data_IF_472182125369
#
_entry.id   IF_472182125369
#
_cell.length_a   1.000
_cell.length_b   1.000
_cell.length_c   1.000
_cell.angle_alpha   90.00
_cell.angle_beta   90.00
_cell.angle_gamma   90.00
#
_symmetry.space_group_name_H-M   'P 1'
#
loop_
_entity.id
_entity.type
_entity.pdbx_description
1 polymer ?
#
# COMPACT_ATOMS: atom_id res chain seq x y z
N UNK A 1 -27.19 -16.20 -9.01
CA UNK A 1 -27.22 -15.23 -7.51
C UNK A 1 -26.07 -15.68 -6.87
N UNK A 2 -26.48 -17.14 -6.35
CA UNK A 2 -25.61 -17.81 -5.14
C UNK A 2 -24.29 -18.12 -5.66
N UNK A 3 -24.31 -18.71 -7.38
CA UNK A 3 -23.22 -18.79 -7.96
C UNK A 3 -22.40 -18.10 -8.32
N UNK A 4 -22.64 -16.53 -8.59
CA UNK A 4 -22.29 -15.35 -9.36
C UNK A 4 -21.56 -14.85 -7.48
N UNK A 5 -21.86 -14.22 -6.43
CA UNK A 5 -21.30 -14.05 -5.47
C UNK A 5 -20.53 -14.84 -5.44
N UNK A 6 -20.31 -16.49 -5.22
CA UNK A 6 -18.88 -16.95 -4.98
C UNK A 6 -18.04 -17.00 -6.22
N UNK A 7 -18.41 -16.83 -7.20
CA UNK A 7 -17.10 -16.17 -8.30
C UNK A 7 -16.86 -14.96 -7.89
N UNK A 8 -17.51 -13.93 -7.46
CA UNK A 8 -17.23 -13.04 -7.44
C UNK A 8 -15.82 -12.45 -5.97
N UNK A 9 -16.34 -13.60 -4.83
CA UNK A 9 -15.65 -14.03 -3.72
C UNK A 9 -13.92 -14.29 -3.77
N UNK A 10 -14.31 -15.35 -5.05
CA UNK A 10 -13.03 -15.52 -5.96
C UNK A 10 -11.97 -14.55 -6.19
N UNK A 11 -12.49 -13.66 -7.14
CA UNK A 11 -12.10 -12.74 -7.62
C UNK A 11 -11.30 -11.88 -6.39
N UNK A 12 -11.56 -11.22 -5.50
CA UNK A 12 -11.22 -10.24 -4.63
C UNK A 12 -10.40 -11.40 -3.67
N UNK A 13 -9.93 -12.65 -3.83
CA UNK A 13 -8.40 -13.31 -3.01
C UNK A 13 -7.40 -12.49 -3.36
N UNK A 14 -6.27 -11.87 -2.20
CA UNK A 14 -5.32 -11.49 -2.60
C UNK A 14 -4.30 -11.87 -3.42
N UNK A 15 -4.27 -13.14 -3.41
CA UNK A 15 -3.67 -13.75 -4.74
C UNK A 15 -3.60 -13.25 -6.11
N UNK A 16 -4.95 -13.68 -6.15
CA UNK A 16 -5.97 -13.30 -7.92
C UNK A 16 -5.37 -12.43 -7.88
N UNK A 17 -5.63 -11.36 -7.25
CA UNK A 17 -5.62 -9.67 -7.11
C UNK A 17 -4.18 -9.45 -7.48
N UNK A 18 -3.28 -10.05 -6.84
CA UNK A 18 -1.72 -9.78 -6.84
C UNK A 18 -1.16 -10.19 -8.11
N UNK A 19 -1.74 -11.85 -8.78
CA UNK A 19 -1.63 -12.20 -9.51
C UNK A 19 -1.98 -11.43 -10.68
N UNK A 20 -2.89 -11.33 -11.40
CA UNK A 20 -4.13 -10.67 -12.32
C UNK A 20 -2.75 -9.25 -12.13
N UNK A 21 -3.02 -8.40 -10.87
CA UNK A 21 -2.43 -6.97 -11.65
C UNK A 21 -0.70 -7.32 -11.84
N UNK A 22 -0.30 -7.84 -11.23
CA UNK A 22 1.12 -8.53 -11.50
C UNK A 22 1.67 -8.70 -13.15
N UNK A 23 0.60 -9.89 -13.74
CA UNK A 23 0.87 -9.97 -14.89
C UNK A 23 0.50 -9.39 -16.35
N UNK A 24 -0.51 -8.10 -15.86
CA UNK A 24 -1.40 -7.46 -16.42
C UNK A 24 0.24 -5.94 -16.74
N UNK A 25 0.54 -5.73 -15.59
CA UNK A 25 1.85 -4.89 -15.33
C UNK A 25 2.91 -4.84 -16.19
N UNK A 26 3.12 -6.67 -16.52
CA UNK A 26 4.21 -6.80 -17.39
C UNK A 26 3.92 -7.14 -18.35
N UNK A 27 2.40 -7.26 -19.05
CA UNK A 27 1.93 -6.92 -20.02
C UNK A 27 2.10 -6.05 -20.57
N UNK A 28 1.28 -4.99 -20.04
CA UNK A 28 1.47 -3.44 -20.31
C UNK A 28 3.52 -2.75 -20.32
N UNK A 29 3.94 -3.30 -19.79
CA UNK A 29 5.64 -3.11 -20.06
C UNK A 29 6.01 -3.21 -21.32
N UNK A 30 6.64 -2.42 -22.18
CA UNK A 30 7.42 -2.87 -22.97
C UNK A 30 8.49 -3.13 -23.37
N UNK A 31 9.15 -3.22 -21.96
CA UNK A 31 10.58 -3.82 -21.63
C UNK A 31 10.14 -5.45 -21.51
N UNK A 32 11.19 -6.52 -22.44
CA UNK A 32 11.42 -7.83 -21.98
C UNK A 32 11.50 -8.00 -20.73
N UNK A 33 11.65 -8.87 -19.76
CA UNK A 33 12.46 -9.05 -18.52
C UNK A 33 12.92 -10.23 -18.53
N UNK A 34 14.21 -10.72 -18.64
CA UNK A 34 14.75 -11.61 -18.20
C UNK A 34 14.46 -12.53 -17.69
N UNK A 35 15.16 -14.16 -18.10
CA UNK A 35 14.44 -15.18 -17.43
C UNK A 35 14.44 -15.25 -15.82
N UNK A 36 15.31 -14.94 -15.29
CA UNK A 36 15.83 -15.21 -14.46
C UNK A 36 14.90 -14.45 -12.60
N UNK A 37 14.54 -12.86 -13.83
CA UNK A 37 13.40 -12.38 -13.17
C UNK A 37 12.37 -12.78 -13.27
N UNK A 38 11.88 -13.05 -14.16
CA UNK A 38 10.57 -13.65 -14.51
C UNK A 38 10.13 -14.93 -13.58
N UNK A 39 11.38 -15.68 -13.09
CA UNK A 39 11.12 -16.74 -12.52
C UNK A 39 11.12 -16.74 -11.05
N UNK A 40 11.88 -15.28 -10.61
CA UNK A 40 11.99 -15.23 -9.29
C UNK A 40 10.41 -14.74 -8.99
N UNK A 41 9.59 -13.57 -9.93
CA UNK A 41 8.37 -13.13 -9.94
C UNK A 41 7.39 -14.11 -9.58
N UNK A 42 6.98 -15.31 -10.65
CA UNK A 42 6.35 -16.50 -10.34
C UNK A 42 6.71 -17.09 -8.91
N UNK A 43 8.12 -17.66 -8.65
CA UNK A 43 8.43 -17.97 -7.44
C UNK A 43 7.70 -17.16 -5.99
N UNK A 44 8.01 -16.15 -6.28
CA UNK A 44 7.17 -14.83 -4.95
C UNK A 44 5.37 -15.23 -5.38
N UNK A 45 4.70 -15.25 -6.34
CA UNK A 45 3.61 -15.40 -6.37
C UNK A 45 3.34 -16.83 -5.76
N UNK A 46 3.81 -17.52 -6.22
CA UNK A 46 3.58 -19.15 -5.44
C UNK A 46 3.85 -18.89 -3.92
N UNK A 47 5.13 -18.48 -3.77
CA UNK A 47 4.93 -18.66 -2.03
C UNK A 47 4.22 -17.87 -1.48
N UNK A 48 3.49 -16.23 -2.32
CA UNK A 48 2.29 -15.61 -1.67
C UNK A 48 1.04 -16.44 -1.50
N UNK A 49 0.55 -16.74 -2.38
CA UNK A 49 -0.63 -18.23 -2.80
C UNK A 49 -0.11 -19.07 -1.46
N UNK A 50 0.87 -19.85 -1.29
CA UNK A 50 0.85 -20.59 -0.49
C UNK A 50 0.73 -19.86 0.82
N UNK A 51 1.55 -18.84 1.27
CA UNK A 51 1.38 -17.84 2.22
C UNK A 51 -0.32 -17.77 2.64
N UNK A 52 -1.31 -17.22 1.40
CA UNK A 52 -2.93 -16.94 1.72
C UNK A 52 -3.23 -18.76 2.70
N UNK A 53 -3.26 -19.59 1.64
CA UNK A 53 -3.77 -20.60 2.19
C UNK A 53 -3.22 -21.10 3.58
N UNK A 54 -1.77 -21.14 4.31
CA UNK A 54 -1.98 -21.10 4.96
C UNK A 54 -2.39 -20.11 6.38
N UNK A 55 -2.50 -18.88 6.10
CA UNK A 55 -3.67 -17.73 7.00
C UNK A 55 -4.82 -18.48 7.11
N UNK A 56 -5.57 -18.80 5.85
CA UNK A 56 -6.68 -18.94 5.58
C UNK A 56 -7.06 -19.95 6.71
N UNK A 57 -6.77 -21.38 6.81
CA UNK A 57 -6.31 -22.70 7.11
C UNK A 57 -5.94 -21.72 8.90
N UNK A 58 -5.10 -21.03 8.90
CA UNK A 58 -5.12 -20.90 10.37
C UNK A 58 -5.99 -20.28 11.15
N UNK A 59 -6.76 -19.65 10.38
CA UNK A 59 -7.90 -18.73 11.06
C UNK A 59 -8.93 -19.78 11.68
N UNK A 60 -8.72 -19.04 13.12
CA UNK A 60 -10.14 -19.77 14.40
C UNK A 60 -11.07 -18.87 14.06
N UNK A 61 -12.12 -19.49 14.44
CA UNK A 61 -13.58 -19.17 14.45
C UNK A 61 -13.99 -18.44 15.43
N UNK A 62 -13.53 -17.74 16.60
CA UNK A 62 -14.09 -17.36 17.60
C UNK A 62 -13.53 -15.87 17.70
N UNK A 63 -14.02 -14.97 16.88
CA UNK A 63 -13.12 -13.56 16.68
C UNK A 63 -14.61 -12.90 17.74
N UNK A 64 -13.60 -11.89 19.08
CA UNK A 64 -14.50 -11.15 19.74
C UNK A 64 -14.85 -10.15 18.77
N UNK A 65 -15.93 -9.34 18.69
CA UNK A 65 -16.37 -8.09 18.22
C UNK A 65 -15.86 -6.95 18.89
N UNK A 66 -15.43 -6.47 18.77
CA UNK A 66 -14.76 -5.20 19.24
C UNK A 66 -15.33 -3.91 18.96
N UNK A 67 -15.68 -3.57 20.28
CA UNK A 67 -16.92 -2.49 19.85
C UNK A 67 -16.35 -1.03 19.24
N UNK A 68 -17.34 -0.66 18.40
CA UNK A 68 -17.19 0.66 17.74
C UNK A 68 -16.71 1.86 18.00
N UNK A 69 -16.95 1.87 19.42
CA UNK A 69 -16.68 3.38 20.31
C UNK A 69 -15.43 3.99 20.11
N UNK A 70 -14.36 2.45 20.67
CA UNK A 70 -13.12 2.76 20.37
C UNK A 70 -12.51 3.03 19.31
N UNK A 71 -12.79 2.43 18.06
CA UNK A 71 -12.66 3.04 16.75
C UNK A 71 -12.84 4.52 16.26
N UNK A 72 -13.85 5.39 16.86
CA UNK A 72 -13.82 6.67 16.61
C UNK A 72 -12.85 7.29 17.58
N UNK A 73 -12.83 7.35 18.89
CA UNK A 73 -11.75 7.78 19.79
C UNK A 73 -10.27 7.70 18.59
N UNK A 74 -10.04 6.64 18.75
CA UNK A 74 -8.63 6.15 18.31
C UNK A 74 -8.65 6.96 16.85
N UNK A 75 -9.65 7.21 15.44
CA UNK A 75 -9.81 7.69 14.69
C UNK A 75 -9.30 9.15 14.35
N UNK A 76 -10.28 9.47 15.77
CA UNK A 76 -10.28 11.12 16.03
C UNK A 76 -8.56 11.70 16.52
N UNK A 77 -7.78 10.71 17.29
CA UNK A 77 -6.47 11.37 17.67
C UNK A 77 -5.58 11.03 16.47
N UNK A 78 -5.69 9.70 15.79
CA UNK A 78 -4.91 9.64 14.49
C UNK A 78 -4.62 10.43 13.59
N UNK A 79 -6.21 11.33 13.40
CA UNK A 79 -6.49 12.28 12.40
C UNK A 79 -5.84 13.58 12.13
N UNK A 80 -5.96 14.10 13.84
CA UNK A 80 -5.53 15.19 14.23
C UNK A 80 -4.20 15.57 14.39
N UNK A 81 -3.20 14.29 14.90
CA UNK A 81 -1.66 14.02 14.71
C UNK A 81 -1.40 13.92 13.22
N UNK A 82 -2.29 13.08 12.31
CA UNK A 82 -1.49 13.96 11.09
C UNK A 82 -2.23 14.95 10.21
N UNK A 83 -3.30 15.83 10.63
CA UNK A 83 -3.44 17.07 10.44
C UNK A 83 -2.07 18.34 10.70
N UNK A 84 -1.55 17.51 12.22
CA UNK A 84 -0.55 18.80 12.90
C UNK A 84 0.63 18.25 12.07
N UNK A 85 0.77 17.18 11.85
CA UNK A 85 1.93 16.92 10.66
C UNK A 85 2.05 17.38 9.57
N UNK A 86 0.83 17.14 8.78
CA UNK A 86 0.88 17.63 7.48
C UNK A 86 0.58 19.08 7.25
N UNK A 87 0.22 20.03 8.85
CA UNK A 87 0.45 21.36 8.81
C UNK A 87 2.15 21.97 8.70
N UNK A 88 2.37 21.32 9.89
CA UNK A 88 3.92 21.21 10.32
C UNK A 88 4.96 21.10 9.11
N UNK A 89 4.91 20.15 8.10
CA UNK A 89 5.51 20.19 7.07
C UNK A 89 5.34 20.94 5.80
N UNK A 90 4.68 21.32 5.59
CA UNK A 90 4.29 22.14 4.80
C UNK A 90 4.47 23.70 5.10
N UNK A 91 4.69 24.38 6.79
CA UNK A 91 5.15 25.45 6.68
C UNK A 91 7.01 25.15 7.27
N UNK A 92 7.59 23.60 7.56
CA UNK A 92 8.97 24.09 7.05
C UNK A 92 8.93 23.62 6.04
N UNK A 93 8.52 23.05 4.98
CA UNK A 93 9.04 23.01 3.78
C UNK A 93 8.94 24.15 2.99
N UNK A 94 7.64 25.58 3.39
CA UNK A 94 7.98 26.71 2.69
C UNK A 94 6.77 26.72 1.64
N UNK A 95 5.82 25.61 1.51
CA UNK A 95 5.02 25.46 0.70
C UNK A 95 4.11 24.30 0.21
N UNK A 96 3.17 24.51 0.03
CA UNK A 96 2.61 23.07 -0.82
C UNK A 96 2.73 22.20 -2.03
N UNK A 97 3.45 20.63 -1.73
CA UNK A 97 3.99 20.40 -2.84
C UNK A 97 3.33 19.72 -3.96
N UNK A 98 2.05 19.93 -4.43
CA UNK A 98 0.92 19.86 -4.96
C UNK A 98 1.02 21.08 -6.57
N UNK A 99 1.05 22.11 -5.73
CA UNK A 99 1.67 23.25 -6.65
C UNK A 99 2.86 23.40 -7.06
N UNK A 100 3.91 22.58 -6.15
CA UNK A 100 5.03 23.10 -6.64
C UNK A 100 5.93 21.57 -6.26
N UNK A 101 6.22 20.75 -7.00
CA UNK A 101 6.68 19.30 -6.61
C UNK A 101 7.88 19.52 -6.33
N UNK A 102 8.62 20.43 -6.19
CA UNK A 102 9.95 20.45 -5.69
C UNK A 102 10.54 20.54 -4.38
N UNK A 103 9.51 21.09 -4.26
CA UNK A 103 8.97 21.37 -2.37
C UNK A 103 9.31 19.97 -1.70
N UNK A 104 9.14 18.69 -2.26
CA UNK A 104 8.63 17.48 -1.92
C UNK A 104 10.40 17.08 -0.68
N UNK A 105 11.47 17.52 -1.28
CA UNK A 105 12.94 16.91 -1.48
C UNK A 105 13.16 17.65 0.06
N UNK A 106 12.21 18.90 0.54
CA UNK A 106 12.74 19.59 1.66
C UNK A 106 11.61 19.45 2.74
N UNK A 107 10.27 18.36 2.76
CA UNK A 107 9.23 17.78 3.48
C UNK A 107 10.62 16.91 4.48
N UNK A 108 10.42 16.98 5.43
CA UNK A 108 10.65 16.03 6.87
C UNK A 108 10.20 14.72 6.69
N UNK A 109 11.12 13.87 6.34
CA UNK A 109 10.39 12.48 6.38
C UNK A 109 9.59 11.48 7.55
N UNK A 110 9.95 12.07 8.26
CA UNK A 110 9.19 11.38 9.31
C UNK A 110 7.95 12.23 9.65
N UNK A 111 7.44 13.80 9.91
CA UNK A 111 6.41 14.23 9.60
C UNK A 111 5.45 14.27 8.57
N UNK A 112 6.14 13.68 7.19
CA UNK A 112 5.32 13.01 6.08
C UNK A 112 4.93 11.47 6.69
N UNK A 113 5.51 10.80 7.02
CA UNK A 113 5.05 9.02 7.52
C UNK A 113 4.07 9.50 8.53
N UNK A 114 4.03 10.16 9.11
CA UNK A 114 2.94 10.95 10.59
C UNK A 114 1.45 11.09 9.94
N UNK A 115 1.84 12.16 8.87
CA UNK A 115 1.00 13.17 7.76
C UNK A 115 0.04 11.53 6.88
N UNK A 116 0.77 10.74 6.79
CA UNK A 116 0.02 9.68 6.55
C UNK A 116 -0.92 8.70 6.97
N UNK A 117 -0.63 8.78 8.38
CA UNK A 117 -1.74 8.43 9.50
C UNK A 117 -3.07 8.65 9.24
N UNK A 118 -3.61 9.88 8.85
CA UNK A 118 -5.14 10.25 8.26
C UNK A 118 -5.39 9.40 7.24
N UNK A 119 -4.56 8.59 6.06
CA UNK A 119 -5.48 7.36 5.48
C UNK A 119 -6.41 6.42 6.37
N UNK A 120 -5.44 6.04 7.34
CA UNK A 120 -6.04 4.75 8.07
C UNK A 120 -7.17 5.37 9.14
N UNK A 121 -7.07 6.63 9.40
CA UNK A 121 -7.46 7.60 10.47
C UNK A 121 -8.86 7.92 9.91
N UNK A 122 -9.10 8.03 8.79
CA UNK A 122 -10.07 8.25 7.65
C UNK A 122 -11.29 6.86 7.27
N UNK A 123 -10.49 5.90 7.48
CA UNK A 123 -10.85 4.35 7.36
C UNK A 123 -11.70 4.09 8.47
N UNK A 124 -11.37 4.14 9.60
CA UNK A 124 -11.72 4.16 11.14
C UNK A 124 -12.79 5.26 11.42
N UNK A 125 -12.88 6.66 11.26
CA UNK A 125 -13.87 7.43 11.63
C UNK A 125 -15.17 6.68 10.53
N UNK A 126 -14.74 6.43 9.39
CA UNK A 126 -15.95 6.07 8.03
C UNK A 126 -16.46 4.82 8.55
N UNK A 127 -15.88 3.55 9.28
CA UNK A 127 -16.59 2.72 10.12
C UNK A 127 -17.54 3.19 11.43
N UNK A 128 -16.57 3.77 11.77
CA UNK A 128 -17.27 3.86 13.22
C UNK A 128 -18.37 5.03 13.11
N UNK A 129 -19.03 5.30 12.14
CA UNK A 129 -19.86 6.38 11.85
C UNK A 129 -20.97 5.46 10.79
N UNK A 130 -20.64 4.56 10.72
CA UNK A 130 -22.04 3.77 10.01
C UNK A 130 -23.21 3.24 10.37
N UNK A 131 -23.40 3.41 11.51
CA UNK A 131 -24.82 2.78 12.32
C UNK A 131 -25.38 4.60 13.16
N UNK A 132 -24.58 5.55 12.50
CA UNK A 132 -25.71 7.10 12.81
C UNK A 132 -26.59 7.05 12.08
N UNK A 133 -27.63 8.69 12.21
CA UNK A 133 -28.49 8.93 11.98
C UNK A 133 -27.99 9.59 10.33
N UNK A 134 -26.80 9.87 10.47
CA UNK A 134 -26.81 10.80 8.90
C UNK A 134 -25.23 10.16 8.50
N UNK A 135 -24.89 8.76 8.94
CA UNK A 135 -24.18 8.17 8.59
C UNK A 135 -23.38 8.80 6.89
N UNK A 136 -24.13 8.70 6.17
CA UNK A 136 -23.57 8.54 4.46
C UNK A 136 -23.38 10.15 4.66
N UNK A 137 -23.71 11.16 5.01
CA UNK A 137 -23.22 12.63 4.88
C UNK A 137 -21.79 12.53 5.37
N UNK A 138 -21.82 12.16 6.57
CA UNK A 138 -20.99 12.51 7.49
C UNK A 138 -19.51 11.42 6.89
N UNK A 139 -19.59 10.28 6.16
CA UNK A 139 -18.69 9.33 5.36
C UNK A 139 -18.48 9.81 4.65
N UNK A 140 -18.69 10.77 3.59
CA UNK A 140 -18.66 11.76 2.41
C UNK A 140 -17.99 12.75 2.54
N UNK A 141 -18.00 13.65 3.86
CA UNK A 141 -17.58 14.80 3.98
C UNK A 141 -16.12 14.67 4.66
N UNK A 142 -15.98 13.29 5.23
CA UNK A 142 -14.83 12.66 5.45
C UNK A 142 -14.04 12.07 4.33
N UNK A 143 -14.46 11.53 3.53
CA UNK A 143 -14.19 10.93 2.16
C UNK A 143 -13.22 12.58 1.36
N UNK A 144 -14.37 13.25 1.14
CA UNK A 144 -13.78 14.87 0.51
C UNK A 144 -12.74 15.28 0.86
N UNK A 145 -12.59 16.01 2.29
CA UNK A 145 -12.02 15.89 3.45
C UNK A 145 -10.26 15.45 3.18
N UNK A 146 -10.29 14.47 3.14
CA UNK A 146 -9.55 13.36 3.40
C UNK A 146 -8.91 13.81 2.33
N UNK A 147 -9.42 13.18 0.90
CA UNK A 147 -9.46 13.34 -0.24
C UNK A 147 -8.14 14.56 -0.59
N UNK A 148 -8.97 15.52 -0.38
CA UNK A 148 -8.35 17.23 -0.49
C UNK A 148 -6.99 16.94 0.27
N UNK A 149 -6.99 17.16 1.68
CA UNK A 149 -5.63 16.73 2.16
C UNK A 149 -4.56 16.13 1.84
N UNK A 150 -4.69 14.82 1.43
CA UNK A 150 -3.98 13.92 0.95
C UNK A 150 -3.88 14.42 -0.20
N UNK A 151 -4.30 14.72 -0.96
CA UNK A 151 -3.71 15.43 -2.34
C UNK A 151 -3.11 16.80 -2.54
N UNK A 152 -3.15 17.19 -1.34
CA UNK A 152 -2.07 18.51 -1.38
C UNK A 152 -0.64 18.25 -0.98
N UNK A 153 -0.17 16.81 -0.66
CA UNK A 153 1.35 16.08 -0.55
C UNK A 153 1.79 16.28 -1.85
N UNK A 154 0.56 16.14 -3.03
CA UNK A 154 1.67 15.39 -4.27
C UNK A 154 1.94 14.00 -4.60
N UNK A 155 2.09 13.38 -3.33
CA UNK A 155 2.05 11.75 -3.37
C UNK A 155 0.98 11.03 -4.01
N UNK A 156 1.05 10.55 -4.99
CA UNK A 156 -0.02 9.92 -5.66
C UNK A 156 -0.41 8.31 -5.69
N UNK A 157 1.00 7.72 -4.51
CA UNK A 157 0.63 6.51 -4.00
C UNK A 157 -0.47 6.51 -2.87
N UNK A 158 -0.20 7.63 -2.31
CA UNK A 158 -1.17 7.90 -0.73
C UNK A 158 -2.67 8.26 -1.45
N UNK A 159 -2.80 8.67 -2.05
CA UNK A 159 -3.84 9.17 -2.74
C UNK A 159 -4.75 7.68 -3.60
N UNK A 160 -3.90 7.06 -4.00
CA UNK A 160 -4.56 6.02 -4.51
C UNK A 160 -4.99 4.91 -3.55
N UNK A 161 -3.84 4.63 -2.54
CA UNK A 161 -3.96 3.90 -0.98
C UNK A 161 -5.50 4.14 -0.84
N UNK A 162 -5.65 5.32 -0.29
CA UNK A 162 -6.86 5.88 0.39
C UNK A 162 -8.05 5.75 -0.49
N UNK A 163 -8.13 6.15 -1.53
CA UNK A 163 -8.92 5.56 -2.71
C UNK A 163 -9.73 3.77 -2.78
N UNK A 164 -8.69 2.94 -2.95
CA UNK A 164 -8.98 1.56 -3.21
C UNK A 164 -9.22 0.99 -1.79
N UNK A 165 -8.43 1.11 -0.33
CA UNK A 165 -9.09 1.26 0.76
C UNK A 165 -10.27 1.47 1.11
N UNK A 166 -10.81 2.62 0.71
CA UNK A 166 -12.15 2.91 0.90
C UNK A 166 -13.17 2.37 0.27
N UNK A 167 -13.06 1.77 -1.06
CA UNK A 167 -13.89 1.29 -1.76
C UNK A 167 -13.96 -0.22 -1.35
N UNK A 168 -12.46 -0.94 -0.59
CA UNK A 168 -12.58 -2.51 0.07
C UNK A 168 -13.53 -2.51 1.18
N UNK A 169 -12.80 -1.42 1.74
CA UNK A 169 -13.81 -1.03 3.37
C UNK A 169 -14.72 -1.17 2.90
N UNK A 170 -15.52 -0.40 2.47
CA UNK A 170 -16.81 -0.09 1.99
C UNK A 170 -17.39 -1.57 1.67
N UNK A 171 -16.69 -1.60 0.91
CA UNK A 171 -17.01 -3.32 0.68
C UNK A 171 -17.29 -4.48 1.39
N UNK A 172 -16.30 -4.51 1.90
CA UNK A 172 -16.66 -5.80 3.05
C UNK A 172 -17.12 -5.48 4.66
N UNK A 173 -17.58 -4.40 4.77
CA UNK A 173 -18.87 -4.08 5.36
C UNK A 173 -20.21 -3.09 5.30
N UNK A 174 -19.83 -4.08 3.78
CA UNK A 174 -21.73 -3.63 3.32
C UNK A 174 -22.24 -2.47 3.78
N UNK A 175 -21.47 -1.28 3.93
CA UNK A 175 -22.37 0.18 4.11
C UNK A 175 -22.62 0.25 3.04
N UNK A 176 -22.65 0.49 1.91
CA UNK A 176 -22.82 1.52 0.35
C UNK A 176 -23.25 0.06 -0.63
N UNK A 177 -23.74 0.35 -1.26
CA UNK A 177 -24.57 -0.69 -2.45
C UNK A 177 -23.33 -0.61 -3.39
N UNK A 178 -23.64 -1.99 -4.18
CA UNK A 178 -22.30 -2.41 -5.41
C UNK A 178 -22.60 -1.48 -6.53
N UNK A 179 -23.85 -1.19 -6.56
CA UNK A 179 -23.35 0.38 -7.47
C UNK A 179 -22.79 1.88 -7.53
N UNK A 180 -22.76 1.52 -5.97
CA UNK A 180 -22.55 3.18 -5.63
C UNK A 180 -20.76 2.58 -5.50
N UNK A 181 -20.27 1.71 -5.42
CA UNK A 181 -18.87 1.16 -5.24
C UNK A 181 -18.53 1.20 -6.75
N UNK A 182 -19.54 0.89 -7.72
CA UNK A 182 -19.03 1.31 -8.74
C UNK A 182 -18.62 2.89 -9.65
N UNK A 183 -19.62 3.90 -9.04
CA UNK A 183 -19.52 4.82 -9.44
C UNK A 183 -18.10 5.72 -8.52
N UNK A 184 -18.08 4.62 -7.37
CA UNK A 184 -16.93 5.41 -6.69
C UNK A 184 -15.50 4.93 -7.14
N UNK A 185 -15.55 3.94 -8.14
CA UNK A 185 -14.57 3.42 -8.52
C UNK A 185 -13.93 3.77 -9.57
N UNK A 186 -15.10 4.43 -10.36
CA UNK A 186 -15.22 5.06 -12.05
C UNK A 186 -14.65 6.46 -11.91
N UNK A 187 -14.98 6.89 -10.67
CA UNK A 187 -14.40 8.44 -9.85
C UNK A 187 -13.21 8.47 -9.39
N UNK A 188 -12.66 7.38 -8.75
CA UNK A 188 -11.33 6.98 -8.11
C UNK A 188 -9.88 6.89 -9.65
N UNK A 189 -10.75 6.07 -10.38
CA UNK A 189 -9.36 6.34 -11.62
C UNK A 189 -9.97 7.28 -12.67
N UNK A 190 -10.81 8.06 -12.53
CA UNK A 190 -10.84 9.81 -13.09
C UNK A 190 -10.06 11.07 -12.47
N UNK A 191 -9.99 10.81 -10.79
CA UNK A 191 -9.16 11.65 -9.87
C UNK A 191 -7.67 11.31 -10.18
N UNK A 192 -7.52 9.68 -10.67
CA UNK A 192 -6.42 9.48 -10.49
C UNK A 192 -5.48 10.31 -12.32
N UNK A 193 -6.20 9.80 -13.13
CA UNK A 193 -6.04 10.53 -14.41
C UNK A 193 -5.65 11.57 -14.20
N UNK A 194 -6.93 12.52 -13.67
CA UNK A 194 -6.99 13.93 -13.32
C UNK A 194 -5.10 14.83 -12.53
N UNK A 195 -5.39 13.67 -11.55
CA UNK A 195 -3.80 13.87 -11.05
C UNK A 195 -2.63 13.99 -11.35
N UNK A 196 -2.63 13.31 -12.59
CA UNK A 196 -1.84 12.89 -13.37
C UNK A 196 -1.74 13.26 -14.67
N UNK A 197 -2.61 14.29 -14.86
CA UNK A 197 -2.42 15.35 -16.00
C UNK A 197 -1.93 16.66 -15.36
N UNK A 198 -2.81 16.98 -14.45
CA UNK A 198 -2.02 18.12 -13.60
C UNK A 198 -0.59 18.05 -13.28
N UNK A 199 0.02 17.07 -13.12
CA UNK A 199 1.25 17.15 -12.05
C UNK A 199 2.73 16.97 -13.59
N UNK A 200 2.28 16.09 -14.47
CA UNK A 200 3.44 15.76 -16.02
C UNK A 200 3.11 16.62 -16.48
N UNK A 201 1.57 17.04 -16.67
CA UNK A 201 1.58 17.98 -18.79
C UNK A 201 0.94 17.30 -19.22
N UNK A 202 0.94 15.63 -19.08
CA UNK A 202 0.81 14.82 -19.91
C UNK A 202 0.84 13.12 -19.86
N UNK A 203 0.55 12.35 -20.30
CA UNK A 203 0.93 10.49 -20.07
C UNK A 203 1.96 10.11 -20.41
N UNK A 204 3.10 10.24 -19.34
CA UNK A 204 4.38 9.38 -19.26
C UNK A 204 3.82 7.97 -19.35
N UNK A 205 3.78 7.47 -20.84
CA UNK A 205 3.30 5.54 -21.15
C UNK A 205 4.89 5.34 -20.77
N UNK A 206 5.81 5.63 -20.54
CA UNK A 206 7.20 4.78 -20.18
C UNK A 206 7.39 4.56 -18.91
N UNK A 207 6.38 4.98 -17.98
CA UNK A 207 6.97 4.84 -16.84
C UNK A 207 6.91 3.40 -15.98
N UNK A 208 5.92 2.36 -16.71
CA UNK A 208 5.57 1.28 -16.23
C UNK A 208 7.25 0.62 -16.93
N UNK A 209 7.52 0.68 -17.89
CA UNK A 209 8.90 0.28 -18.55
C UNK A 209 9.48 0.64 -17.85
N UNK A 210 10.10 1.54 -16.99
CA UNK A 210 11.39 2.18 -16.55
C UNK A 210 11.27 1.59 -15.27
N UNK A 211 9.61 1.06 -14.55
CA UNK A 211 9.72 0.28 -13.31
C UNK A 211 10.35 -1.17 -13.46
N UNK A 212 9.93 -1.66 -14.60
CA UNK A 212 10.31 -3.20 -15.22
C UNK A 212 11.70 -3.15 -15.37
N UNK A 213 12.60 -2.24 -15.97
CA UNK A 213 13.57 -2.55 -16.68
C UNK A 213 14.51 -2.31 -15.02
N UNK A 214 13.97 -1.30 -14.44
CA UNK A 214 14.60 -0.91 -13.13
C UNK A 214 14.39 -2.25 -12.52
N UNK A 215 13.70 -3.06 -12.22
CA UNK A 215 13.58 -4.20 -11.60
C UNK A 215 14.52 -5.40 -12.29
N UNK A 216 14.31 -5.75 -13.71
CA UNK A 216 15.48 -6.70 -14.25
C UNK A 216 17.11 -6.10 -13.83
N UNK A 217 16.87 -4.67 -14.07
CA UNK A 217 18.19 -4.55 -13.72
C UNK A 217 18.98 -4.69 -12.59
N UNK A 218 18.18 -4.79 -11.79
CA UNK A 218 18.53 -5.01 -10.20
C UNK A 218 18.49 -6.62 -9.84
N UNK A 219 17.90 -7.17 -10.26
CA UNK A 219 18.28 -8.43 -10.33
C UNK A 219 19.64 -9.10 -11.13
N UNK A 220 19.60 -8.39 -12.69
CA UNK A 220 20.83 -8.45 -12.86
C UNK A 220 22.03 -8.42 -12.65
N UNK A 221 22.30 -7.53 -11.38
CA UNK A 221 23.34 -6.98 -10.76
C UNK A 221 23.37 -7.66 -9.52
N UNK A 222 22.02 -8.57 -9.11
CA UNK A 222 22.20 -9.13 -7.61
C UNK A 222 22.67 -10.29 -7.72
N UNK A 223 23.68 -10.68 -6.68
CA UNK A 223 23.72 -12.18 -7.08
C UNK A 223 22.47 -13.38 -6.53
N UNK A 224 22.65 -13.94 -6.65
CA UNK A 224 21.03 -15.40 -6.62
C UNK A 224 21.09 -15.32 -4.92
N UNK A 225 21.90 -15.33 -4.09
CA UNK A 225 21.60 -15.29 -2.37
C UNK A 225 21.53 -13.58 -2.37
N UNK A 226 21.48 -12.84 -3.16
CA UNK A 226 21.24 -11.54 -2.63
C UNK A 226 22.51 -10.75 -2.05
N UNK A 227 22.94 -9.22 -2.49
CA UNK A 227 23.67 -8.29 -2.48
C UNK A 227 23.52 -7.79 -1.20
N UNK A 228 22.34 -7.19 -0.59
CA UNK A 228 22.52 -5.87 0.18
C UNK A 228 22.05 -6.62 1.28
N UNK A 229 21.76 -7.55 1.68
CA UNK A 229 21.19 -8.71 2.88
C UNK A 229 20.60 -7.73 3.92
N UNK A 230 19.68 -7.40 3.52
CA UNK A 230 18.59 -6.54 4.58
C UNK A 230 18.35 -5.03 4.28
N UNK A 231 19.87 -4.45 3.82
CA UNK A 231 20.25 -2.96 4.08
C UNK A 231 19.11 -2.36 2.85
N UNK A 232 18.70 -2.50 2.12
CA UNK A 232 17.66 -1.74 1.33
C UNK A 232 16.17 -2.02 2.07
N UNK A 233 15.73 -2.86 2.03
CA UNK A 233 14.30 -3.09 2.73
C UNK A 233 14.14 -2.14 4.32
N UNK A 234 15.29 -2.44 5.00
CA UNK A 234 15.17 -1.59 6.34
C UNK A 234 16.05 -0.12 5.96
N UNK A 235 16.48 0.50 5.03
CA UNK A 235 17.30 1.61 5.03
C UNK A 235 16.56 2.42 5.69
N UNK A 236 15.06 2.83 5.62
CA UNK A 236 14.62 3.74 6.70
C UNK A 236 14.30 3.35 8.25
N UNK A 237 14.71 2.14 8.25
CA UNK A 237 14.51 1.73 10.07
C UNK A 237 16.05 2.09 10.48
N UNK A 238 17.12 1.67 9.84
CA UNK A 238 18.55 2.18 9.90
C UNK A 238 18.59 3.58 10.16
N UNK A 239 18.21 3.83 9.41
CA UNK A 239 18.53 5.63 9.32
C UNK A 239 17.84 5.80 10.39
N UNK A 240 16.77 5.85 11.09
CA UNK A 240 16.08 6.23 12.60
C UNK A 240 16.99 6.09 13.60
N UNK A 241 18.13 4.94 13.51
CA UNK A 241 18.97 4.52 14.69
C UNK A 241 19.89 4.52 14.77
N UNK A 242 20.59 5.18 13.15
CA UNK A 242 21.70 5.57 13.00
C UNK A 242 22.27 6.94 12.96
N UNK A 243 23.18 7.47 13.43
CA UNK A 243 23.79 8.65 13.51
C UNK A 243 24.21 9.36 12.53
N UNK A 244 24.88 8.87 10.96
CA UNK A 244 24.93 8.61 10.05
C UNK A 244 23.48 8.59 9.19
N UNK A 245 23.62 9.86 8.23
CA UNK A 245 22.74 10.00 6.90
C UNK A 245 22.53 8.72 6.08
N UNK A 246 21.49 7.58 6.18
CA UNK A 246 21.36 6.87 5.35
C UNK A 246 20.19 6.86 4.13
N UNK A 247 20.62 6.90 2.95
CA UNK A 247 19.96 6.75 1.90
C UNK A 247 18.46 5.85 2.23
N UNK A 248 17.42 6.59 1.71
CA UNK A 248 16.10 5.91 2.03
C UNK A 248 16.33 4.68 1.19
N UNK A 249 15.29 3.67 1.00
CA UNK A 249 15.82 2.92 0.23
C UNK A 249 15.51 2.49 -1.25
N UNK A 250 14.53 3.02 -2.00
CA UNK A 250 14.08 3.43 -2.71
C UNK A 250 15.72 4.82 -3.87
N UNK A 251 16.38 5.30 -2.87
CA UNK A 251 17.40 6.10 -3.55
C UNK A 251 18.44 5.07 -3.59
N UNK A 252 18.52 4.12 -2.57
CA UNK A 252 19.62 2.77 -2.48
C UNK A 252 19.61 2.37 -3.95
N UNK A 253 18.05 2.04 -3.81
CA UNK A 253 17.71 1.29 -5.16
C UNK A 253 18.44 1.98 -6.80
N UNK A 254 18.07 3.38 -6.87
CA UNK A 254 18.66 3.65 -7.82
C UNK A 254 19.75 4.43 -7.96
N UNK A 255 20.91 4.59 -6.55
CA UNK A 255 22.26 4.17 -6.53
C UNK A 255 22.78 2.75 -7.08
N UNK A 256 22.10 1.61 -6.94
CA UNK A 256 22.50 0.22 -7.13
C UNK A 256 21.83 0.39 -9.06
N UNK A 257 21.39 1.10 -9.59
CA UNK A 257 20.29 0.77 -10.64
C UNK A 257 21.87 2.02 -11.70
N UNK A 258 23.19 2.61 -11.02
CA UNK A 258 23.32 3.93 -11.96
C UNK A 258 22.57 4.87 -11.94
N UNK A 259 21.46 5.34 -11.84
CA UNK A 259 20.86 6.41 -11.97
C UNK A 259 21.26 7.53 -11.23
N UNK A 260 21.70 8.48 -11.44
CA UNK A 260 22.42 9.62 -10.58
C UNK A 260 22.07 9.45 -8.88
N UNK A 261 23.23 9.64 -8.33
CA UNK A 261 23.45 9.68 -6.77
C UNK A 261 22.41 10.61 -6.61
N UNK A 262 20.78 10.68 -5.55
CA UNK A 262 20.32 11.61 -5.04
C UNK A 262 19.00 11.29 -5.89
N UNK A 263 18.43 10.83 -6.58
CA UNK A 263 17.13 10.57 -7.37
C UNK A 263 16.49 9.01 -6.81
N UNK A 264 15.50 9.47 -6.42
CA UNK A 264 14.91 8.12 -6.25
C UNK A 264 14.17 7.42 -6.95
N UNK A 265 14.64 6.14 -7.28
CA UNK A 265 14.11 5.09 -8.41
C UNK A 265 13.03 4.08 -7.77
N UNK A 266 11.86 3.95 -8.39
CA UNK A 266 11.28 2.66 -7.98
C UNK A 266 11.47 1.40 -8.45
N UNK A 267 12.03 0.42 -8.33
CA UNK A 267 11.59 -0.71 -8.84
C UNK A 267 10.48 -1.63 -8.30
N UNK A 268 10.20 -2.42 -9.46
CA UNK A 268 8.93 -3.19 -8.87
C UNK A 268 8.67 -3.39 -7.39
N UNK A 269 7.64 -4.18 -7.38
CA UNK A 269 7.33 -4.75 -5.74
C UNK A 269 8.58 -6.33 -5.47
N UNK A 270 9.01 -6.67 -6.26
CA UNK A 270 9.99 -7.72 -6.22
C UNK A 270 11.65 -7.34 -6.14
N UNK A 271 11.36 -6.32 -6.98
CA UNK A 271 13.42 -6.44 -6.38
C UNK A 271 13.90 -5.79 -5.33
N UNK A 272 13.50 -4.93 -4.35
CA UNK A 272 14.09 -4.85 -3.19
C UNK A 272 14.40 -6.44 -2.39
N UNK A 273 13.63 -6.88 -2.26
CA UNK A 273 13.54 -8.57 -1.96
C UNK A 273 14.73 -9.24 -2.49
N UNK A 274 14.65 -8.90 -3.97
CA UNK A 274 15.83 -9.83 -4.46
C UNK A 274 17.35 -9.27 -4.42
N UNK A 275 17.06 -8.43 -4.27
CA UNK A 275 18.61 -7.25 -4.67
C UNK A 275 19.24 -7.38 -2.79
N UNK A 276 18.33 -7.71 -1.35
CA UNK A 276 18.46 -8.29 -0.42
C UNK A 276 19.29 -9.45 -0.27
N UNK A 277 18.28 -10.30 -0.39
CA UNK A 277 17.79 -11.77 -0.36
C UNK A 277 18.49 -12.59 -1.11
N UNK A 278 18.13 -12.68 -2.83
CA UNK A 278 18.26 -13.33 -3.91
C UNK A 278 16.93 -13.81 -3.74
N UNK A 279 16.86 -15.06 -4.24
CA UNK A 279 15.72 -15.91 -4.31
C UNK A 279 15.14 -16.46 -2.96
N UNK A 280 16.23 -15.99 -1.89
CA UNK A 280 14.95 -16.59 -0.02
C UNK A 280 14.41 -14.63 0.03
N UNK A 281 14.52 -14.03 -1.04
CA UNK A 281 13.52 -12.67 -0.62
C UNK A 281 12.07 -13.33 -1.13
N UNK A 282 11.96 -14.30 -1.19
CA UNK A 282 10.52 -14.76 -1.86
C UNK A 282 9.82 -15.44 -0.56
N UNK A 283 10.78 -15.11 0.93
CA UNK A 283 9.95 -15.78 1.68
C UNK A 283 9.30 -14.67 2.35
N UNK A 284 9.49 -13.46 1.65
CA UNK A 284 8.69 -12.16 2.38
C UNK A 284 6.95 -12.32 2.10
N UNK A 285 7.22 -12.84 0.67
CA UNK A 285 5.74 -13.14 0.17
C UNK A 285 4.94 -13.96 0.69
N UNK A 286 5.87 -14.92 1.43
CA UNK A 286 5.21 -16.23 2.36
C UNK A 286 4.27 -15.40 3.35
N UNK A 287 5.09 -14.84 3.92
CA UNK A 287 5.00 -14.27 5.13
C UNK A 287 3.38 -13.18 4.93
N UNK A 288 3.57 -11.96 3.33
CA UNK A 288 2.70 -11.42 3.44
C UNK A 288 1.46 -11.70 3.18
N UNK A 289 1.55 -13.30 2.16
CA UNK A 289 0.88 -13.94 1.84
C UNK A 289 -0.53 -14.26 3.01
N UNK A 290 0.26 -14.99 4.04
CA UNK A 290 -0.23 -15.53 5.36
C UNK A 290 -1.00 -14.17 6.10
N UNK A 291 0.01 -13.01 5.82
CA UNK A 291 -1.23 -12.14 6.69
C UNK A 291 -2.23 -11.53 5.97
N UNK A 292 -2.22 -11.94 4.36
CA UNK A 292 -3.53 -10.92 3.72
C UNK A 292 -4.80 -12.28 4.03
N UNK A 293 -4.07 -13.40 3.75
CA UNK A 293 -5.27 -14.92 3.97
C UNK A 293 -5.87 -14.76 5.25
N UNK A 294 -5.49 -14.43 5.99
CA UNK A 294 -5.61 -14.22 7.72
C UNK A 294 -7.03 -13.06 7.06
N UNK A 295 -5.92 -11.68 6.93
CA UNK A 295 -7.04 -10.96 6.74
C UNK A 295 -8.33 -10.83 6.02
N UNK A 296 -8.23 -11.51 4.94
CA UNK A 296 -9.36 -12.19 4.17
C UNK A 296 -10.55 -12.67 4.86
N UNK A 297 -10.08 -13.82 5.79
CA UNK A 297 -11.04 -14.18 5.80
C UNK A 297 -12.13 -13.51 7.16
N UNK A 298 -10.97 -13.22 8.11
CA UNK A 298 -11.12 -12.04 9.10
C UNK A 298 -12.22 -10.42 8.73
N UNK A 299 -11.65 -9.98 7.59
CA UNK A 299 -12.42 -8.86 7.09
C UNK A 299 -14.42 -9.20 6.76
N UNK A 300 -14.73 -10.55 6.50
CA UNK A 300 -15.52 -10.78 6.30
C UNK A 300 -16.69 -10.95 7.74
N UNK A 301 -15.84 -11.11 9.35
CA UNK A 301 -16.26 -10.60 10.18
C UNK A 301 -16.85 -9.37 11.01
N UNK A 302 -15.51 -8.73 10.67
CA UNK A 302 -15.87 -7.33 11.56
C UNK A 302 -14.80 -6.54 10.38
N UNK A 303 -15.83 -5.25 11.23
CA UNK A 303 -15.32 -4.30 10.19
C UNK A 303 -13.64 -3.32 10.46
N UNK A 304 -13.65 -3.69 11.47
CA UNK A 304 -11.52 -3.45 12.28
C UNK A 304 -10.86 -4.21 11.29
N UNK A 305 -11.17 -5.37 11.25
CA UNK A 305 -10.87 -6.45 10.35
C UNK A 305 -10.56 -5.96 8.84
N UNK A 306 -11.57 -5.57 8.44
CA UNK A 306 -11.41 -5.01 7.12
C UNK A 306 -10.65 -3.92 6.59
N UNK A 307 -10.38 -2.72 7.85
CA UNK A 307 -9.62 -1.86 7.35
C UNK A 307 -7.91 -2.19 7.41
N UNK A 308 -7.29 -2.90 8.18
CA UNK A 308 -6.39 -3.58 8.22
C UNK A 308 -6.33 -4.20 7.38
N UNK A 309 -6.92 -5.46 6.58
CA UNK A 309 -6.84 -6.06 5.48
C UNK A 309 -6.69 -5.19 3.80
N UNK A 310 -8.07 -4.42 4.16
CA UNK A 310 -7.88 -3.00 2.72
C UNK A 310 -6.91 -2.57 2.67
N UNK A 311 -5.87 -1.83 3.65
CA UNK A 311 -4.81 -1.21 3.68
C UNK A 311 -3.60 -2.27 3.37
N UNK A 312 -3.38 -2.89 4.18
CA UNK A 312 -2.05 -3.49 3.53
C UNK A 312 -2.32 -4.63 2.12
N UNK A 313 -3.60 -4.88 1.69
CA UNK A 313 -3.50 -5.35 0.26
C UNK A 313 -3.43 -4.50 -0.77
N UNK A 314 -3.79 -3.29 -0.74
CA UNK A 314 -3.96 -2.36 -1.19
C UNK A 314 -2.32 -1.49 -1.17
N UNK A 315 -1.84 -1.54 -0.20
CA UNK A 315 -0.25 -1.07 -0.40
C UNK A 315 0.84 -2.09 -0.91
N UNK A 316 0.27 -3.60 -0.66
CA UNK A 316 0.85 -4.57 -1.72
C UNK A 316 0.88 -4.64 -3.82
N UNK A 317 -0.53 -4.14 -3.60
CA UNK A 317 -1.26 -3.98 -5.17
C UNK A 317 -0.36 -2.82 -5.59
N UNK A 318 0.07 -1.60 -4.97
CA UNK A 318 0.41 -0.47 -5.31
C UNK A 318 1.94 -0.59 -5.36
N UNK A 319 2.59 -1.27 -4.55
CA UNK A 319 3.81 -1.97 -4.65
C UNK A 319 4.49 -2.52 -5.97
N UNK A 320 3.59 -2.93 -6.37
CA UNK A 320 3.92 -3.16 -7.79
C UNK A 320 4.51 -2.45 -8.32
N UNK A 321 3.92 -1.38 -9.04
CA UNK A 321 4.90 0.13 -9.69
C UNK A 321 5.87 0.71 -8.40
N UNK A 322 5.28 0.59 -7.06
CA UNK A 322 6.36 2.00 -6.99
C UNK A 322 7.58 0.65 -5.72
N UNK A 323 7.34 0.03 -5.71
CA UNK A 323 8.06 -1.07 -4.80
C UNK A 323 8.06 -0.71 -2.97
N UNK A 324 7.96 -1.70 -2.47
CA UNK A 324 7.81 -2.11 -0.90
C UNK A 324 8.83 -1.59 -0.13
N UNK A 325 9.49 -0.54 -0.25
CA UNK A 325 10.69 -0.26 0.64
C UNK A 325 10.15 0.84 2.11
N UNK A 326 9.72 1.15 1.96
CA UNK A 326 8.78 2.26 2.79
C UNK A 326 8.65 1.82 4.19
N UNK A 327 9.29 1.84 5.30
CA UNK A 327 9.31 1.70 6.70
C UNK A 327 7.85 1.30 6.87
N UNK A 328 6.59 2.09 6.64
CA UNK A 328 5.45 2.71 6.83
C UNK A 328 4.15 1.53 6.65
N UNK A 329 4.67 0.22 5.23
CA UNK A 329 4.18 -0.38 5.20
C UNK A 329 4.66 -1.76 5.60
N UNK A 330 5.66 -1.90 6.18
CA UNK A 330 5.93 -3.07 7.36
C UNK A 330 5.36 -2.55 8.39
N UNK A 331 5.33 -1.37 9.02
CA UNK A 331 4.66 -0.94 10.34
C UNK A 331 3.22 -1.42 10.22
N UNK A 332 2.39 -1.92 8.87
CA UNK A 332 1.22 -1.79 8.83
C UNK A 332 1.09 -3.46 8.17
N UNK A 333 1.72 -4.48 8.00
CA UNK A 333 1.90 -5.43 8.06
C UNK A 333 1.94 -6.20 9.32
N UNK A 334 2.54 -5.16 10.21
CA UNK A 334 3.51 -6.32 11.57
C UNK A 334 2.01 -5.60 12.50
N UNK A 335 1.39 -4.05 12.32
CA UNK A 335 0.28 -4.24 13.43
C UNK A 335 -1.08 -4.76 12.82
N UNK A 336 -1.32 -5.50 11.34
CA UNK A 336 -2.19 -5.99 11.55
C UNK A 336 -2.01 -7.57 11.77
N UNK A 337 -0.79 -8.09 11.11
CA UNK A 337 -0.89 -9.44 12.04
C UNK A 337 -1.11 -9.59 13.76
N UNK A 338 -0.36 -8.07 14.47
CA UNK A 338 -0.08 -8.18 15.51
C UNK A 338 -2.08 -8.12 16.22
N UNK A 339 -2.88 -7.18 15.57
CA UNK A 339 -4.30 -6.79 15.75
C UNK A 339 -4.86 -7.99 15.22
N UNK A 340 -4.32 -8.96 14.56
CA UNK A 340 -5.26 -10.33 14.39
C UNK A 340 -4.97 -11.66 14.79
N UNK A 341 -4.05 -11.72 15.63
CA UNK A 341 -3.37 -12.36 16.39
C UNK A 341 -3.98 -11.99 18.07
N UNK A 342 -3.70 -10.57 18.35
CA UNK A 342 -3.95 -9.90 19.72
C UNK A 342 -6.14 -11.01 19.73
N UNK A 343 -6.52 -11.04 18.54
CA UNK A 343 -7.97 -11.34 18.63
C UNK A 343 -8.31 -12.38 18.72
N UNK A 344 -7.26 -13.24 18.20
CA UNK A 344 -7.94 -14.90 17.89
C UNK A 344 -7.65 -15.73 19.43
N UNK A 345 -7.04 -15.20 20.44
CA UNK A 345 -6.98 -15.10 21.66
C UNK A 345 -8.30 -14.75 22.46
#
# INVERSE_FOLDING_TARGET
MKNDEARLDIFFRPSVLLSILTFLFLLVSSHSISLISFSFVVLCLLMFFVGELLGIRSFGRKIVKKSLPQALKVGYWMYAVAIASLHLNFYASGGIPLFQPAIRQFMNPLLTTLSFLIVPAALLLMVGYSGHRKSKIRMLAIFAVTLFLISLTGFRTEVMVFLFSTILVLRYTGIVSTKQLMQLGILAVLFFFALTLIRTGGFDSNRISSTVSAYDFVVSQSDSMGYTKGFVQFADFIDIFSSLPIYGGRTLISTFIGVRSGVSTTSMLYGPPYADFGFMGSLIFLFFGWVLGFGYKAASQGSGYAILHSLVLVFLLIGIETGIVDLIVWIYFIAAFSYYKYNEI
#
